data_IF_792798161867
#
_entry.id   IF_792798161867
#
_cell.length_a   1.000
_cell.length_b   1.000
_cell.length_c   1.000
_cell.angle_alpha   90.00
_cell.angle_beta   90.00
_cell.angle_gamma   90.00
#
_symmetry.space_group_name_H-M   'P 1'
#
loop_
_entity.id
_entity.type
_entity.pdbx_description
1 polymer ?
#
# COMPACT_ATOMS: atom_id res chain seq x y z
N UNK A 1 -9.89 -17.48 -18.88
CA UNK A 1 -8.60 -17.81 -20.11
C UNK A 1 -7.15 -17.17 -19.03
N UNK A 2 -6.42 -18.04 -19.23
CA UNK A 2 -4.83 -17.40 -19.05
C UNK A 2 -4.00 -17.25 -20.17
N UNK A 3 -2.91 -16.23 -19.66
CA UNK A 3 -2.76 -14.83 -21.21
C UNK A 3 -1.32 -15.62 -20.73
N UNK A 4 -0.32 -15.37 -21.77
CA UNK A 4 0.73 -14.63 -21.49
C UNK A 4 1.17 -13.29 -20.22
N UNK A 5 -0.02 -12.84 -20.04
CA UNK A 5 0.17 -11.41 -19.56
C UNK A 5 -0.12 -11.96 -17.80
N UNK A 6 -0.80 -13.20 -17.37
CA UNK A 6 -1.61 -13.16 -16.13
C UNK A 6 -0.65 -13.58 -14.84
N UNK A 7 0.50 -14.09 -15.41
CA UNK A 7 1.83 -14.02 -14.45
C UNK A 7 2.23 -12.06 -14.25
N UNK A 8 2.46 -11.89 -15.01
CA UNK A 8 2.59 -10.22 -14.92
C UNK A 8 1.42 -9.43 -14.15
N UNK A 9 0.05 -9.68 -14.33
CA UNK A 9 -0.79 -9.37 -13.19
C UNK A 9 -0.31 -9.62 -11.72
N UNK A 10 -0.53 -10.87 -11.87
CA UNK A 10 -0.09 -11.79 -10.24
C UNK A 10 0.83 -10.63 -9.63
N UNK A 11 2.28 -10.77 -10.64
CA UNK A 11 3.42 -10.02 -9.82
C UNK A 11 3.10 -8.90 -9.48
N UNK A 12 2.81 -7.74 -10.29
CA UNK A 12 2.10 -6.59 -9.96
C UNK A 12 1.43 -6.19 -8.94
N UNK A 13 0.60 -6.98 -8.76
CA UNK A 13 -0.57 -7.37 -7.25
C UNK A 13 -0.25 -7.22 -6.05
N UNK A 14 0.97 -8.59 -6.14
CA UNK A 14 1.85 -8.88 -4.89
C UNK A 14 2.89 -7.33 -4.33
N UNK A 15 3.27 -6.85 -5.78
CA UNK A 15 4.41 -4.91 -5.36
C UNK A 15 2.97 -3.97 -4.76
N UNK A 16 1.89 -4.23 -4.87
CA UNK A 16 1.16 -3.23 -5.00
C UNK A 16 0.56 -3.63 -3.18
N UNK A 17 0.02 -4.83 -2.89
CA UNK A 17 0.27 -5.73 -1.80
C UNK A 17 1.23 -5.31 -0.42
N UNK A 18 2.19 -5.67 -1.11
CA UNK A 18 3.70 -5.50 -0.31
C UNK A 18 3.58 -3.76 0.48
N UNK A 19 3.66 -2.89 -0.80
CA UNK A 19 4.06 -1.67 -0.44
C UNK A 19 2.29 -0.93 0.84
N UNK A 20 1.18 -1.52 0.20
CA UNK A 20 -0.04 -1.29 1.25
C UNK A 20 0.23 -1.82 2.99
N UNK A 21 1.13 -2.91 2.57
CA UNK A 21 1.46 -3.85 4.47
C UNK A 21 2.14 -2.69 4.81
N UNK A 22 2.87 -2.29 4.14
CA UNK A 22 4.43 -1.32 4.48
C UNK A 22 3.83 0.08 4.93
N UNK A 23 2.72 0.47 3.76
CA UNK A 23 2.05 2.06 4.63
C UNK A 23 1.43 2.11 5.62
N UNK A 24 0.32 0.76 5.97
CA UNK A 24 -0.45 0.35 7.01
C UNK A 24 0.77 0.25 8.56
N UNK A 25 1.95 -0.25 8.22
CA UNK A 25 3.04 -0.44 9.47
C UNK A 25 3.18 0.91 9.83
N UNK A 26 3.98 2.06 8.66
CA UNK A 26 4.06 3.15 8.89
C UNK A 26 3.07 4.20 9.79
N UNK A 27 1.92 3.75 9.28
CA UNK A 27 0.92 4.75 9.65
C UNK A 27 0.84 4.30 11.31
N UNK A 28 0.29 2.68 11.90
CA UNK A 28 0.52 2.58 12.75
C UNK A 28 1.81 2.93 13.75
N UNK A 29 2.98 3.18 13.26
CA UNK A 29 3.80 3.53 14.01
C UNK A 29 3.94 4.96 13.88
N UNK A 30 3.50 5.76 13.64
CA UNK A 30 3.06 7.61 13.16
C UNK A 30 1.95 7.45 14.27
N UNK A 31 0.82 6.87 14.92
CA UNK A 31 0.06 6.92 15.72
C UNK A 31 0.89 6.38 17.12
N UNK A 32 1.48 5.63 17.14
CA UNK A 32 2.09 5.39 18.60
C UNK A 32 3.22 6.04 18.88
N UNK A 33 4.04 6.63 18.13
CA UNK A 33 5.32 7.42 18.40
C UNK A 33 4.47 9.29 18.54
N UNK A 34 2.74 9.59 17.97
CA UNK A 34 1.94 10.38 18.52
C UNK A 34 1.86 10.22 20.12
N UNK A 35 1.32 9.11 20.01
CA UNK A 35 0.93 8.48 21.47
C UNK A 35 1.86 8.99 22.49
N UNK A 36 3.26 8.41 22.08
CA UNK A 36 4.57 8.87 22.83
C UNK A 36 4.50 9.85 23.65
N UNK A 37 4.35 11.00 22.27
CA UNK A 37 5.17 12.50 22.50
C UNK A 37 3.96 13.02 23.33
N UNK A 38 2.37 12.65 23.14
CA UNK A 38 1.36 13.08 23.43
C UNK A 38 1.50 12.86 24.90
N UNK A 39 1.58 11.79 25.39
CA UNK A 39 1.95 11.38 27.12
C UNK A 39 3.24 12.17 27.54
N UNK A 40 4.50 12.25 27.03
CA UNK A 40 5.42 12.53 27.65
C UNK A 40 5.10 14.17 27.79
N UNK A 41 4.07 15.36 27.05
CA UNK A 41 4.16 16.44 26.96
C UNK A 41 2.71 16.67 27.78
N UNK A 42 1.93 15.48 28.21
CA UNK A 42 1.00 15.96 29.63
C UNK A 42 2.04 15.39 30.98
N UNK A 43 2.87 14.49 30.54
CA UNK A 43 4.07 14.56 32.17
C UNK A 43 4.57 15.86 32.10
N UNK A 44 5.61 16.07 31.37
CA UNK A 44 6.33 17.34 31.00
C UNK A 44 4.89 18.49 31.72
N UNK A 45 4.02 18.72 31.62
CA UNK A 45 2.94 19.74 32.08
C UNK A 45 2.75 19.50 33.36
N UNK A 46 2.97 18.42 33.72
CA UNK A 46 2.64 17.91 35.79
C UNK A 46 3.82 18.56 36.51
N UNK A 47 5.25 18.93 35.80
CA UNK A 47 5.79 19.09 36.23
C UNK A 47 6.08 20.13 37.10
N UNK A 48 5.81 20.26 38.43
CA UNK A 48 6.10 21.28 39.74
C UNK A 48 7.64 21.77 40.32
N UNK A 49 7.62 23.23 39.78
CA UNK A 49 8.93 23.83 40.08
C UNK A 49 9.11 23.83 41.71
N UNK A 50 10.13 23.62 42.06
CA UNK A 50 10.07 23.45 43.59
C UNK A 50 9.91 25.35 44.17
N UNK A 51 8.99 25.33 45.27
CA UNK A 51 8.87 26.91 45.47
C UNK A 51 9.64 27.55 46.51
N UNK A 52 10.09 26.35 47.44
CA UNK A 52 10.94 25.94 48.49
C UNK A 52 12.19 25.06 48.21
N UNK A 53 13.06 25.06 48.97
CA UNK A 53 13.81 23.67 49.93
C UNK A 53 15.66 24.06 49.07
N UNK A 54 16.11 23.44 49.00
CA UNK A 54 18.12 23.65 48.92
C UNK A 54 18.22 23.97 47.28
N UNK A 55 18.90 24.79 47.19
CA UNK A 55 19.59 24.91 45.82
C UNK A 55 20.01 23.87 45.24
N UNK A 56 20.29 22.41 45.27
CA UNK A 56 20.55 20.91 44.70
C UNK A 56 18.90 21.03 44.12
N UNK A 57 17.98 20.90 44.72
CA UNK A 57 16.53 19.94 44.39
C UNK A 57 16.14 21.19 43.02
N UNK A 58 16.41 22.61 43.15
CA UNK A 58 16.38 23.32 42.05
C UNK A 58 16.82 22.89 40.77
N UNK A 59 18.05 22.82 41.06
CA UNK A 59 19.08 22.38 39.92
C UNK A 59 18.65 20.84 39.27
N UNK A 60 18.42 20.32 40.18
CA UNK A 60 17.99 18.69 39.79
C UNK A 60 16.73 18.57 38.90
N UNK A 61 15.87 19.76 39.65
CA UNK A 61 14.69 19.65 38.70
C UNK A 61 14.48 20.52 37.47
N UNK A 62 15.91 21.72 37.00
CA UNK A 62 16.14 21.87 35.83
C UNK A 62 17.01 20.94 35.20
N UNK A 63 17.37 20.00 35.31
CA UNK A 63 17.84 18.90 34.78
C UNK A 63 17.18 18.14 33.60
N UNK A 64 16.13 17.84 35.05
CA UNK A 64 14.82 17.08 34.33
C UNK A 64 14.13 17.63 33.58
N UNK A 65 13.69 18.93 33.70
CA UNK A 65 13.17 19.70 32.95
C UNK A 65 13.40 19.78 31.22
N UNK A 66 15.15 19.97 31.21
CA UNK A 66 15.87 19.78 30.58
C UNK A 66 15.96 18.50 29.72
N UNK A 67 15.89 17.34 30.26
CA UNK A 67 16.10 16.24 29.70
C UNK A 67 14.60 15.60 29.01
N UNK A 68 13.58 16.00 29.73
CA UNK A 68 12.31 15.85 29.17
C UNK A 68 12.08 16.57 27.57
N UNK A 69 12.54 17.59 27.82
CA UNK A 69 12.27 18.79 26.39
C UNK A 69 13.39 17.95 25.13
N UNK A 70 14.42 17.12 25.47
CA UNK A 70 15.11 16.78 24.84
C UNK A 70 14.57 15.51 24.12
N UNK A 71 14.03 15.09 25.19
CA UNK A 71 13.01 13.84 24.61
C UNK A 71 12.55 13.54 24.12
N UNK A 72 11.45 15.23 24.55
CA UNK A 72 10.22 15.63 23.14
C UNK A 72 10.56 15.77 21.95
N UNK A 73 11.84 16.33 21.55
CA UNK A 73 12.28 16.61 20.61
C UNK A 73 13.03 15.67 19.64
N UNK A 74 13.68 14.73 20.47
CA UNK A 74 14.08 13.59 19.69
C UNK A 74 13.03 12.84 19.30
N UNK A 75 11.94 12.43 19.58
CA UNK A 75 10.92 12.17 19.41
C UNK A 75 9.77 12.33 18.67
N UNK A 76 9.79 13.76 18.56
CA UNK A 76 9.41 14.41 17.18
C UNK A 76 9.95 14.37 16.14
N UNK A 77 11.50 14.97 16.11
CA UNK A 77 12.25 14.01 14.91
C UNK A 77 12.12 12.76 14.76
N UNK A 78 11.86 12.01 15.57
CA UNK A 78 11.74 10.10 14.67
C UNK A 78 10.28 10.42 14.22
N UNK A 79 9.61 11.17 14.25
CA UNK A 79 7.58 11.20 13.94
C UNK A 79 8.13 11.84 12.64
N UNK A 80 9.24 12.89 12.50
CA UNK A 80 8.99 13.74 11.45
C UNK A 80 9.43 12.46 9.91
N UNK A 81 10.97 11.87 10.76
CA UNK A 81 11.25 10.94 9.40
C UNK A 81 10.26 9.73 9.25
N UNK A 82 9.36 9.11 10.08
CA UNK A 82 7.69 8.64 9.89
C UNK A 82 7.33 9.16 8.60
N UNK A 83 6.37 10.30 9.14
CA UNK A 83 5.88 11.15 8.07
C UNK A 83 6.34 11.77 6.72
N UNK A 84 7.67 11.38 7.01
CA UNK A 84 8.51 11.80 5.27
C UNK A 84 8.43 10.29 4.57
N UNK A 85 8.90 9.56 5.22
CA UNK A 85 8.75 8.00 4.88
C UNK A 85 6.97 7.39 4.17
N UNK A 86 6.14 7.97 5.15
CA UNK A 86 4.99 7.74 4.63
C UNK A 86 5.13 8.56 3.23
N UNK A 87 5.25 9.72 3.05
CA UNK A 87 5.21 10.32 1.77
C UNK A 87 5.87 9.36 0.13
N UNK A 88 7.18 9.15 0.82
CA UNK A 88 7.68 8.34 0.21
C UNK A 88 7.13 6.84 -0.33
N UNK A 89 6.38 5.90 0.53
CA UNK A 89 5.51 5.00 0.33
C UNK A 89 4.21 5.27 -0.06
N UNK A 90 3.55 6.62 -0.04
CA UNK A 90 2.69 6.76 -0.88
C UNK A 90 2.55 6.62 -2.52
N UNK A 91 3.65 7.39 -2.87
CA UNK A 91 4.49 7.53 -4.24
C UNK A 91 4.49 6.27 -4.88
N UNK A 92 5.59 5.29 -4.11
CA UNK A 92 6.03 4.10 -4.44
C UNK A 92 4.51 3.42 -4.83
N UNK A 93 3.30 3.04 -3.52
CA UNK A 93 2.18 2.91 -3.85
C UNK A 93 1.32 2.98 -5.65
N UNK A 94 1.54 4.69 -5.09
CA UNK A 94 0.89 5.09 -7.28
C UNK A 94 1.55 4.48 -7.87
N UNK A 95 3.08 4.51 -8.12
CA UNK A 95 3.59 3.80 -8.91
C UNK A 95 3.38 2.09 -9.25
N UNK A 96 3.25 1.51 -8.36
CA UNK A 96 3.15 0.15 -7.94
C UNK A 96 1.61 -0.24 -8.61
N UNK A 97 0.80 0.62 -8.33
CA UNK A 97 -0.98 0.74 -8.95
C UNK A 97 -0.88 0.74 -10.44
N UNK A 98 -0.31 1.84 -10.82
CA UNK A 98 -0.14 2.17 -12.19
C UNK A 98 0.57 0.70 -13.03
N UNK A 99 1.34 0.15 -12.64
CA UNK A 99 2.17 -0.75 -13.42
C UNK A 99 0.97 -2.19 -13.23
N UNK A 100 0.36 -2.24 -11.95
CA UNK A 100 -0.55 -3.04 -11.95
C UNK A 100 -2.15 -3.31 -12.53
N UNK A 101 -2.52 -1.91 -12.86
CA UNK A 101 -3.30 -1.72 -13.83
C UNK A 101 -3.15 -1.77 -15.49
N UNK A 102 -1.86 -1.16 -16.16
CA UNK A 102 -1.10 -1.08 -17.32
C UNK A 102 -0.74 -3.17 -17.33
N UNK A 103 -0.61 -3.59 -16.21
CA UNK A 103 -0.63 -4.76 -16.46
C UNK A 103 -1.97 -5.87 -17.21
N UNK A 104 -2.68 -4.81 -16.04
CA UNK A 104 -4.40 -6.07 -16.35
C UNK A 104 -4.40 -5.41 -17.69
N UNK A 105 -4.48 -4.08 -17.76
CA UNK A 105 -5.08 -4.03 -19.44
C UNK A 105 -4.67 -4.99 -20.60
N UNK A 106 -3.42 -5.05 -20.58
CA UNK A 106 -2.82 -6.26 -21.25
C UNK A 106 -3.67 -7.05 -21.33
N UNK A 107 -3.70 -8.03 -20.18
CA UNK A 107 -4.24 -9.18 -20.13
C UNK A 107 -5.56 -9.39 -20.97
N UNK A 108 -6.38 -8.20 -19.86
CA UNK A 108 -7.79 -8.26 -20.44
C UNK A 108 -7.70 -7.93 -22.27
N UNK A 109 -6.83 -7.26 -22.71
CA UNK A 109 -6.51 -7.02 -24.58
C UNK A 109 -6.30 -8.28 -25.11
N UNK A 110 -5.52 -9.51 -24.27
CA UNK A 110 -5.23 -10.82 -24.65
C UNK A 110 -6.54 -11.54 -24.82
N UNK A 111 -7.19 -11.36 -23.83
CA UNK A 111 -8.57 -12.45 -23.17
C UNK A 111 -9.70 -12.16 -24.26
N UNK A 112 -9.68 -10.60 -24.73
CA UNK A 112 -10.55 -10.10 -25.79
C UNK A 112 -10.16 -10.80 -27.49
N UNK A 113 -8.95 -10.84 -27.95
CA UNK A 113 -8.63 -11.21 -28.64
C UNK A 113 -9.00 -12.67 -28.95
N UNK A 114 -8.63 -13.28 -27.59
CA UNK A 114 -8.51 -15.02 -27.85
C UNK A 114 -10.42 -15.12 -28.30
N UNK A 115 -11.04 -14.19 -27.13
CA UNK A 115 -12.41 -14.67 -27.48
C UNK A 115 -12.98 -14.31 -28.61
N UNK A 116 -12.26 -13.42 -29.63
CA UNK A 116 -13.02 -12.87 -30.44
C UNK A 116 -12.16 -14.25 -31.56
N UNK A 117 -11.64 -14.64 -31.80
CA UNK A 117 -11.01 -16.20 -32.13
C UNK A 117 -11.69 -16.89 -32.36
N UNK A 118 -11.78 -17.15 -30.62
CA UNK A 118 -12.47 -18.77 -30.51
C UNK A 118 -13.85 -18.50 -30.99
N UNK A 119 -14.85 -17.43 -31.11
CA UNK A 119 -16.38 -16.63 -31.68
C UNK A 119 -15.93 -17.02 -33.48
N UNK A 120 -15.14 -16.96 -34.00
CA UNK A 120 -14.96 -16.71 -35.29
C UNK A 120 -14.83 -18.26 -35.76
N UNK A 121 -13.89 -19.01 -34.85
CA UNK A 121 -13.65 -20.39 -35.18
C UNK A 121 -15.32 -21.13 -34.82
N UNK A 122 -15.75 -20.58 -34.10
CA UNK A 122 -16.82 -21.51 -33.82
C UNK A 122 -18.19 -21.23 -34.33
N UNK A 123 -18.37 -20.08 -35.52
CA UNK A 123 -19.24 -19.66 -36.33
C UNK A 123 -18.68 -20.19 -37.36
N UNK A 124 -17.45 -20.51 -38.15
CA UNK A 124 -17.06 -21.69 -38.99
C UNK A 124 -17.43 -22.71 -39.18
N UNK A 125 -16.74 -23.83 -37.91
CA UNK A 125 -17.33 -24.95 -37.53
C UNK A 125 -18.96 -25.17 -37.45
N UNK A 126 -19.24 -24.02 -36.83
CA UNK A 126 -21.29 -24.12 -37.15
C UNK A 126 -21.50 -24.24 -38.71
N UNK A 127 -21.07 -23.07 -39.53
CA UNK A 127 -21.30 -22.90 -41.06
C UNK A 127 -20.88 -24.40 -41.62
N UNK A 128 -19.68 -25.00 -41.46
CA UNK A 128 -18.97 -26.26 -41.48
C UNK A 128 -20.37 -27.57 -41.76
N UNK A 129 -20.49 -27.54 -40.21
CA UNK A 129 -21.42 -28.49 -40.11
C UNK A 129 -22.83 -28.83 -40.47
N UNK A 130 -23.11 -26.91 -40.66
CA UNK A 130 -24.65 -26.79 -41.49
C UNK A 130 -24.57 -27.25 -42.86
N UNK A 131 -22.91 -27.25 -44.00
CA UNK A 131 -23.17 -27.56 -45.47
C UNK A 131 -23.23 -29.28 -45.17
N UNK A 132 -22.87 -29.50 -44.35
CA UNK A 132 -22.24 -31.13 -44.37
C UNK A 132 -23.36 -31.97 -43.82
N UNK A 133 -24.74 -31.03 -43.54
CA UNK A 133 -25.78 -31.41 -43.12
C UNK A 133 -27.04 -31.86 -44.38
N UNK A 134 -26.63 -30.74 -44.67
CA UNK A 134 -27.41 -30.28 -46.00
C UNK A 134 -26.39 -31.48 -47.52
N UNK A 135 -25.38 -31.27 -47.40
CA UNK A 135 -25.06 -31.97 -48.11
C UNK A 135 -25.68 -33.95 -48.37
N UNK A 136 -25.66 -34.27 -46.81
CA UNK A 136 -26.47 -35.38 -46.39
C UNK A 136 -27.41 -35.46 -46.71
N UNK A 137 -28.55 -34.46 -46.65
CA UNK A 137 -29.97 -34.21 -46.94
C UNK A 137 -30.42 -35.12 -48.32
N UNK A 138 -29.29 -34.74 -49.40
CA UNK A 138 -29.18 -34.77 -50.71
C UNK A 138 -29.20 -36.16 -51.53
N UNK A 139 -28.79 -37.49 -50.23
CA UNK A 139 -28.34 -38.18 -51.11
C UNK A 139 -29.06 -39.80 -50.50
N UNK A 140 -30.66 -39.61 -49.39
CA UNK A 140 -31.87 -39.82 -49.42
C UNK A 140 -32.47 -40.24 -50.88
#
# INVERSE_FOLDING_TARGET
MKTKFTQLVILNKRKVEEVEMELQKNAKSIEVKQGEIDALVREFATLQEPRSGIYQEFLTFCHHKEEYRNYIDDKMRELAFLKQDRKKLQEAFKLANIEYEKAKYLDELEIKKMLETAKRLEGKNLDEISVMLYANKGLS
#
